data_IF_961293492431
#
_entry.id   IF_961293492431
#
_cell.length_a   1.000
_cell.length_b   1.000
_cell.length_c   1.000
_cell.angle_alpha   90.00
_cell.angle_beta   90.00
_cell.angle_gamma   90.00
#
_symmetry.space_group_name_H-M   'P 1'
#
loop_
_entity.id
_entity.type
_entity.pdbx_description
1 polymer ?
#
# COMPACT_ATOMS: atom_id res chain seq x y z
N UNK A 1 -7.03 -0.32 5.20
CA UNK A 1 -5.78 -0.12 5.60
C UNK A 1 -5.31 1.23 5.91
N UNK A 2 -4.81 1.47 7.30
CA UNK A 2 -4.62 2.91 7.64
C UNK A 2 -3.09 2.78 7.43
N UNK A 3 -2.05 3.81 7.33
CA UNK A 3 -0.33 3.53 7.50
C UNK A 3 0.01 2.47 8.34
N UNK A 4 -0.44 2.84 9.97
CA UNK A 4 0.25 2.17 11.05
C UNK A 4 -0.04 0.17 10.59
N UNK A 5 -1.40 0.39 10.28
CA UNK A 5 -1.59 -1.20 10.30
C UNK A 5 -0.89 -1.37 8.61
N UNK A 6 -0.29 -1.08 7.69
CA UNK A 6 0.21 -1.40 6.31
C UNK A 6 1.55 -1.53 7.08
N UNK A 7 2.02 -0.72 8.06
CA UNK A 7 3.45 -0.89 8.33
C UNK A 7 3.80 -2.05 9.35
N UNK A 8 2.65 -2.85 9.95
CA UNK A 8 3.11 -4.12 10.67
C UNK A 8 2.70 -4.85 9.21
N UNK A 9 2.09 -4.84 8.70
CA UNK A 9 1.87 -6.00 8.02
C UNK A 9 3.25 -6.14 6.77
N UNK A 10 3.47 -5.02 6.43
CA UNK A 10 4.99 -5.38 5.77
C UNK A 10 6.00 -5.17 6.05
N UNK A 11 6.55 -4.83 7.82
CA UNK A 11 7.50 -5.02 8.04
C UNK A 11 8.25 -3.46 7.97
N UNK A 12 7.66 -2.61 7.30
CA UNK A 12 8.24 -1.17 6.63
C UNK A 12 8.26 -0.11 7.82
N UNK A 13 8.61 0.85 8.00
CA UNK A 13 8.00 1.86 8.36
C UNK A 13 8.31 3.09 7.51
N UNK A 14 6.92 3.90 7.25
CA UNK A 14 6.62 4.71 6.12
C UNK A 14 6.90 6.23 6.49
N UNK A 15 7.20 6.84 5.68
CA UNK A 15 7.42 8.58 5.78
C UNK A 15 5.71 8.97 4.86
N UNK A 16 6.16 9.64 4.32
CA UNK A 16 5.22 11.11 3.56
C UNK A 16 4.72 9.54 2.61
N UNK A 17 3.33 9.60 2.60
CA UNK A 17 1.84 9.43 1.37
C UNK A 17 2.30 10.63 0.24
N UNK A 18 2.48 9.88 -0.84
CA UNK A 18 1.98 10.73 -2.17
C UNK A 18 0.70 9.90 -2.81
N UNK A 19 -0.30 11.06 -2.27
CA UNK A 19 -1.60 10.96 -2.36
C UNK A 19 -2.02 11.78 -4.06
N UNK A 20 -2.47 10.80 -4.90
CA UNK A 20 -2.76 11.44 -6.28
C UNK A 20 -4.27 11.09 -6.42
N UNK A 21 -5.00 12.10 -7.37
CA UNK A 21 -6.37 12.62 -7.29
C UNK A 21 -6.47 11.45 -8.91
N UNK A 22 -5.53 11.08 -9.62
CA UNK A 22 -5.95 10.54 -10.65
C UNK A 22 -5.75 8.56 -10.06
N UNK A 23 -5.79 8.17 -8.61
CA UNK A 23 -5.59 7.55 -8.52
C UNK A 23 -6.88 6.75 -8.12
N UNK A 24 -7.57 5.60 -9.11
CA UNK A 24 -9.18 5.58 -8.65
C UNK A 24 -9.31 4.28 -7.29
N UNK A 25 -8.23 3.66 -6.75
CA UNK A 25 -8.50 2.85 -6.06
C UNK A 25 -7.31 3.28 -5.11
N UNK A 26 -7.72 4.29 -4.20
CA UNK A 26 -6.57 4.83 -3.22
C UNK A 26 -6.57 4.22 -1.84
N UNK A 27 -7.52 2.75 -1.70
CA UNK A 27 -7.87 2.04 -0.66
C UNK A 27 -6.76 0.51 -0.96
N UNK A 28 -6.80 0.19 -2.23
CA UNK A 28 -5.57 -0.54 -2.79
C UNK A 28 -4.65 -0.36 -3.23
N UNK A 29 -4.31 0.84 -3.45
CA UNK A 29 -3.17 1.33 -4.21
C UNK A 29 -2.40 2.43 -3.57
N UNK A 30 -1.50 2.15 -2.82
CA UNK A 30 -0.81 3.51 -1.98
C UNK A 30 0.79 3.68 -2.48
N UNK A 31 1.20 4.85 -2.44
CA UNK A 31 2.33 5.11 -2.51
C UNK A 31 3.04 5.94 -1.37
N UNK A 32 4.17 5.18 -0.74
CA UNK A 32 4.82 6.01 0.25
C UNK A 32 6.59 6.01 0.11
N UNK A 33 6.85 6.97 0.68
CA UNK A 33 8.27 7.27 1.25
C UNK A 33 8.41 6.09 1.98
N UNK A 34 9.73 5.00 1.60
CA UNK A 34 10.15 3.88 3.03
C UNK A 34 11.25 4.63 3.89
N UNK A 35 10.99 4.46 4.97
CA UNK A 35 12.21 5.47 5.85
C UNK A 35 13.16 4.37 6.22
N UNK A 36 12.44 2.92 6.42
CA UNK A 36 13.48 1.55 6.93
C UNK A 36 12.58 0.49 6.76
N UNK A 37 13.15 -0.46 6.69
CA UNK A 37 12.86 -2.24 6.10
C UNK A 37 13.76 -3.14 7.00
N UNK A 38 12.99 -3.72 8.23
CA UNK A 38 13.81 -4.34 9.09
C UNK A 38 15.07 -3.77 10.07
N UNK A 39 14.56 -2.25 10.17
CA UNK A 39 15.75 -1.72 11.04
C UNK A 39 16.55 -0.86 9.93
N UNK A 40 16.70 -1.14 9.16
CA UNK A 40 17.22 -0.70 7.99
C UNK A 40 17.07 0.63 7.12
N UNK A 41 17.83 1.51 7.11
CA UNK A 41 17.61 2.62 6.56
C UNK A 41 17.06 2.57 5.02
N UNK A 42 16.32 3.26 4.27
CA UNK A 42 15.41 3.25 3.24
C UNK A 42 15.64 4.87 2.33
N UNK A 43 15.62 4.88 1.23
CA UNK A 43 15.85 6.20 0.38
C UNK A 43 14.84 6.42 -0.95
N UNK A 44 13.66 5.34 -1.10
CA UNK A 44 13.05 4.70 -2.09
C UNK A 44 11.61 4.92 -1.60
N UNK A 45 10.97 5.61 -2.73
CA UNK A 45 9.36 5.14 -2.61
C UNK A 45 8.85 4.01 -2.93
N UNK A 46 7.69 3.66 -2.29
CA UNK A 46 7.35 2.14 -3.27
C UNK A 46 5.64 2.45 -3.17
N UNK A 47 5.06 1.79 -4.56
CA UNK A 47 4.30 1.46 -4.61
C UNK A 47 3.28 0.46 -3.97
N UNK A 48 2.55 0.20 -2.69
CA UNK A 48 1.83 -0.98 -1.94
C UNK A 48 0.96 -0.87 -2.82
N UNK A 49 0.28 -2.39 -2.87
CA UNK A 49 -0.61 -3.16 -3.88
C UNK A 49 -1.64 -4.02 -2.68
N UNK A 50 -2.60 -3.57 -2.00
CA UNK A 50 -3.69 -3.99 -1.19
C UNK A 50 -4.70 -5.01 -1.37
N UNK A 51 -4.56 -6.32 -1.82
CA UNK A 51 -5.76 -6.90 -1.87
C UNK A 51 -7.14 -7.23 -0.56
N UNK A 52 -7.69 -6.24 -1.04
CA UNK A 52 -8.75 -6.22 0.40
C UNK A 52 -10.17 -6.98 -0.17
N UNK A 53 -10.82 -7.61 1.05
CA UNK A 53 -11.98 -8.95 0.71
C UNK A 53 -12.96 -8.01 0.17
N UNK A 54 -13.82 -7.89 -0.17
CA UNK A 54 -15.25 -7.54 -0.44
C UNK A 54 -16.66 -8.62 -0.32
N UNK A 55 -17.57 -8.43 -0.38
CA UNK A 55 -18.57 -8.62 -0.12
C UNK A 55 -18.23 -10.56 -0.30
N UNK A 56 -18.28 -10.50 -1.30
CA UNK A 56 -18.06 -12.04 -2.33
C UNK A 56 -17.19 -13.20 -1.91
N UNK A 57 -16.07 -12.63 -1.18
CA UNK A 57 -15.11 -13.20 -0.72
C UNK A 57 -15.68 -13.45 1.01
N UNK A 58 -16.46 -12.72 1.53
CA UNK A 58 -16.81 -13.17 2.89
C UNK A 58 -18.51 -13.44 2.90
N UNK A 59 -19.01 -13.98 1.63
CA UNK A 59 -20.22 -14.75 1.29
C UNK A 59 -19.29 -15.75 1.38
N UNK A 60 -18.00 -16.30 0.32
CA UNK A 60 -17.66 -17.37 0.28
C UNK A 60 -16.88 -18.25 1.30
N UNK A 61 -16.98 -17.56 2.40
CA UNK A 61 -15.92 -17.63 3.62
C UNK A 61 -14.60 -17.57 3.11
N UNK A 62 -13.81 -16.76 2.47
CA UNK A 62 -12.98 -16.76 2.27
C UNK A 62 -11.89 -15.48 2.97
N UNK A 63 -13.17 -14.77 3.48
CA UNK A 63 -12.42 -13.77 4.35
C UNK A 63 -13.69 -13.81 5.98
N UNK A 64 -13.22 -12.92 6.85
CA UNK A 64 -14.19 -12.50 7.75
C UNK A 64 -14.97 -11.31 7.56
N UNK A 65 -14.12 -10.46 6.71
CA UNK A 65 -14.62 -9.10 7.29
C UNK A 65 -14.62 -8.55 5.86
N UNK A 66 -15.33 -7.35 5.44
CA UNK A 66 -15.33 -6.56 3.92
C UNK A 66 -13.97 -5.74 4.63
N UNK A 67 -13.12 -5.53 3.70
CA UNK A 67 -11.65 -4.94 3.76
C UNK A 67 -10.86 -5.57 4.72
N UNK A 68 -10.76 -6.64 4.98
CA UNK A 68 -9.50 -7.86 5.46
C UNK A 68 -8.87 -7.65 4.08
N UNK A 69 -7.56 -7.65 4.58
CA UNK A 69 -6.11 -7.70 4.10
C UNK A 69 -5.78 -8.94 3.70
N UNK A 70 -6.53 -9.64 2.23
CA UNK A 70 -5.86 -10.67 1.91
C UNK A 70 -4.39 -10.84 1.23
N UNK A 71 -3.91 -9.71 0.77
CA UNK A 71 -2.84 -9.83 0.28
C UNK A 71 -1.95 -8.32 0.03
N UNK A 72 -0.54 -8.52 0.26
CA UNK A 72 0.28 -7.01 0.56
C UNK A 72 1.15 -7.48 -0.78
N UNK A 73 1.54 -6.95 -1.71
CA UNK A 73 2.69 -6.52 -2.18
C UNK A 73 3.91 -5.30 -2.47
N UNK A 74 4.44 -5.23 -2.93
CA UNK A 74 5.13 -3.86 -2.95
C UNK A 74 6.02 -3.79 -4.24
N UNK A 75 6.47 -2.88 -4.72
CA UNK A 75 7.43 -2.54 -5.81
C UNK A 75 7.87 -0.85 -5.62
N UNK A 76 9.53 -1.08 -5.92
CA UNK A 76 10.44 0.10 -5.98
C UNK A 76 9.60 0.93 -7.47
N UNK A 77 9.09 2.49 -6.81
CA UNK A 77 9.36 3.19 -7.94
C UNK A 77 9.85 4.44 -7.90
N UNK A 78 9.86 5.46 -8.87
CA UNK A 78 10.54 6.36 -9.18
C UNK A 78 9.68 7.79 -9.49
N UNK A 79 8.49 7.48 -10.34
CA UNK A 79 7.04 8.23 -10.77
C UNK A 79 5.85 7.55 -10.18
N UNK A 80 5.00 8.36 -9.56
CA UNK A 80 3.70 8.04 -10.03
C UNK A 80 3.10 7.23 -10.55
N UNK A 81 2.61 5.89 -10.86
CA UNK A 81 1.96 5.42 -11.71
C UNK A 81 0.60 5.87 -12.11
N UNK A 82 0.00 6.45 -11.26
CA UNK A 82 -1.55 7.76 -12.53
C UNK A 82 -1.28 8.58 -12.63
N UNK A 83 -0.11 9.87 -12.61
CA UNK A 83 0.14 10.64 -12.90
C UNK A 83 1.83 11.07 -13.69
N UNK A 84 2.49 10.00 -13.40
CA UNK A 84 3.66 10.17 -14.47
C UNK A 84 4.51 11.70 -13.05
N UNK A 85 4.28 11.90 -12.02
CA UNK A 85 4.97 12.47 -11.40
C UNK A 85 5.87 12.21 -10.95
N UNK A 86 7.14 12.43 -11.32
CA UNK A 86 8.77 11.98 -10.55
C UNK A 86 8.51 11.83 -9.40
N UNK A 87 9.02 11.13 -8.28
CA UNK A 87 8.61 11.05 -6.89
C UNK A 87 10.53 10.89 -6.43
N UNK A 88 10.68 12.32 -5.91
CA UNK A 88 11.78 12.54 -5.60
C UNK A 88 11.89 11.80 -3.91
#
# INVERSE_FOLDING_TARGET
MNKEQLEEESGTILGREHTCERNEIPDHLKVYRVIAIEGEAQTHWELFSLWLANEGDVESGEAETVGELLNLSSIKVNYCPFCGLSLE
#
